data_IF_825656434300
#
_entry.id   IF_825656434300
#
_cell.length_a   1.000
_cell.length_b   1.000
_cell.length_c   1.000
_cell.angle_alpha   90.00
_cell.angle_beta   90.00
_cell.angle_gamma   90.00
#
_symmetry.space_group_name_H-M   'P 1'
#
loop_
_entity.id
_entity.type
_entity.pdbx_description
1 polymer ?
#
# COMPACT_ATOMS: atom_id res chain seq x y z
N UNK A 1 -7.21 32.07 10.01
CA UNK A 1 -5.94 30.96 9.75
C UNK A 1 -5.27 31.40 10.37
N UNK A 2 -4.06 30.56 10.96
CA UNK A 2 -3.00 31.49 11.96
C UNK A 2 -1.78 30.61 10.74
N UNK A 3 -1.06 31.91 10.55
CA UNK A 3 0.39 31.93 10.11
C UNK A 3 1.03 30.27 10.20
N UNK A 4 1.24 30.00 11.56
CA UNK A 4 1.48 28.25 12.11
C UNK A 4 1.38 27.25 11.56
N UNK A 5 -0.24 27.26 10.52
CA UNK A 5 -0.59 26.18 9.55
C UNK A 5 -0.30 26.34 8.38
N UNK A 6 0.62 27.57 7.96
CA UNK A 6 0.95 27.68 6.57
C UNK A 6 2.15 26.97 6.38
N UNK A 7 2.81 27.45 7.65
CA UNK A 7 4.26 26.59 7.91
C UNK A 7 4.90 25.21 7.80
N UNK A 8 3.59 24.52 8.57
CA UNK A 8 3.48 23.03 8.36
C UNK A 8 3.26 22.27 6.62
N UNK A 9 2.95 23.15 5.81
CA UNK A 9 2.62 23.06 4.32
C UNK A 9 4.16 23.06 3.84
N UNK A 10 5.46 23.89 4.39
CA UNK A 10 5.97 23.93 3.53
C UNK A 10 7.14 23.20 3.87
N UNK A 11 8.13 23.01 2.78
CA UNK A 11 9.25 21.75 2.71
C UNK A 11 10.41 22.48 3.97
N UNK A 12 10.33 24.11 4.09
CA UNK A 12 11.28 24.90 4.72
C UNK A 12 10.97 24.01 6.58
N UNK A 13 10.39 23.21 6.63
CA UNK A 13 9.91 22.80 8.14
C UNK A 13 10.83 21.69 8.29
N UNK A 14 11.52 20.80 7.12
CA UNK A 14 12.34 19.84 7.07
C UNK A 14 13.67 20.28 7.44
N UNK A 15 13.90 21.31 7.51
CA UNK A 15 15.11 22.24 8.12
C UNK A 15 15.48 22.45 9.41
N UNK A 16 14.32 22.49 9.85
CA UNK A 16 14.32 22.59 11.72
C UNK A 16 14.54 21.46 12.06
N UNK A 17 14.21 20.04 11.84
CA UNK A 17 14.17 18.57 12.42
C UNK A 17 16.03 18.36 12.16
N UNK A 18 16.35 18.37 13.68
CA UNK A 18 17.75 17.52 13.39
C UNK A 18 17.89 16.15 13.25
N UNK A 19 18.32 15.59 11.91
CA UNK A 19 18.25 13.92 11.79
C UNK A 19 19.09 12.99 12.98
N UNK A 20 20.30 13.98 13.73
CA UNK A 20 20.68 13.00 14.67
C UNK A 20 20.27 12.15 15.67
N UNK A 21 18.66 13.21 16.25
CA UNK A 21 18.04 12.69 17.25
C UNK A 21 16.78 12.06 16.47
N UNK A 22 16.74 11.81 15.27
CA UNK A 22 16.00 10.21 14.84
C UNK A 22 16.37 8.90 15.34
N UNK A 23 15.33 7.83 15.72
CA UNK A 23 15.68 6.37 16.29
C UNK A 23 16.44 6.19 14.96
N UNK A 24 15.92 5.81 14.16
CA UNK A 24 17.28 5.73 13.25
C UNK A 24 18.71 6.08 13.48
N UNK A 25 19.09 6.90 13.01
CA UNK A 25 20.16 7.33 13.34
C UNK A 25 21.04 7.44 14.90
N UNK A 26 20.28 6.83 15.44
CA UNK A 26 20.21 6.41 17.56
C UNK A 26 20.44 4.62 16.78
N UNK A 27 20.31 4.23 15.86
CA UNK A 27 20.48 2.76 15.80
C UNK A 27 19.49 2.01 16.53
N UNK A 28 18.47 2.37 17.17
CA UNK A 28 17.16 1.79 17.54
C UNK A 28 16.46 1.04 16.77
N UNK A 29 16.38 -0.22 17.07
CA UNK A 29 15.70 -1.12 16.09
C UNK A 29 14.28 -1.20 15.98
N UNK A 30 14.26 -0.95 14.29
CA UNK A 30 12.88 -0.32 13.78
C UNK A 30 11.75 -1.82 14.38
N UNK A 31 10.28 -1.33 14.33
CA UNK A 31 8.92 -2.18 14.62
C UNK A 31 9.45 -3.15 13.53
N UNK A 32 8.60 -4.60 13.73
CA UNK A 32 8.16 -5.21 12.40
C UNK A 32 7.53 -4.13 11.61
N UNK A 33 7.80 -4.66 10.37
CA UNK A 33 7.64 -4.77 8.74
C UNK A 33 5.95 -4.73 8.78
N UNK A 34 5.74 -5.58 9.09
CA UNK A 34 4.16 -6.19 9.47
C UNK A 34 3.64 -6.09 10.48
N UNK A 35 2.38 -5.87 10.61
CA UNK A 35 1.45 -5.58 12.24
C UNK A 35 1.47 -7.14 12.47
N UNK A 36 1.24 -7.45 13.60
CA UNK A 36 1.51 -8.72 14.16
C UNK A 36 -0.28 -8.88 14.01
N UNK A 37 -1.08 -10.18 13.75
CA UNK A 37 -2.47 -10.69 13.37
C UNK A 37 -2.08 -11.85 14.85
N UNK A 38 -3.17 -12.16 15.46
CA UNK A 38 -4.10 -13.01 16.02
C UNK A 38 -3.65 -14.28 15.04
N UNK A 39 -3.06 -15.42 16.16
CA UNK A 39 -2.64 -16.57 15.45
C UNK A 39 -4.25 -17.31 15.10
N UNK A 40 -5.53 -16.81 15.93
CA UNK A 40 -6.61 -17.68 15.75
C UNK A 40 -7.42 -16.72 14.78
N UNK A 41 -7.13 -15.57 14.03
CA UNK A 41 -8.15 -15.08 13.21
C UNK A 41 -7.68 -16.06 11.72
N UNK A 42 -9.07 -16.30 10.97
CA UNK A 42 -9.38 -16.92 10.10
C UNK A 42 -8.26 -16.35 8.87
N UNK A 43 -7.31 -16.98 8.14
CA UNK A 43 -6.59 -16.39 7.25
C UNK A 43 -7.47 -17.06 5.70
N UNK A 44 -6.91 -15.97 4.44
CA UNK A 44 -7.59 -16.34 3.59
C UNK A 44 -6.37 -16.74 2.47
N UNK A 45 -5.87 -17.22 2.00
CA UNK A 45 -4.80 -17.32 1.31
C UNK A 45 -5.21 -16.49 -0.20
N UNK A 46 -4.42 -15.61 -0.18
CA UNK A 46 -4.66 -14.94 -1.70
C UNK A 46 -3.87 -15.47 -2.95
N UNK A 47 -4.35 -15.13 -4.05
CA UNK A 47 -3.84 -16.10 -5.79
C UNK A 47 -2.53 -15.06 -5.65
N UNK A 48 -1.64 -16.13 -6.39
CA UNK A 48 -0.24 -14.98 -6.08
C UNK A 48 -0.72 -14.28 -7.59
N UNK A 49 0.69 -13.19 -7.83
CA UNK A 49 0.77 -13.08 -8.84
C UNK A 49 1.42 -13.90 -10.27
N UNK A 50 0.95 -14.08 -11.62
CA UNK A 50 1.47 -14.94 -12.30
C UNK A 50 0.53 -15.93 -12.86
N UNK A 51 -0.57 -15.89 -11.03
CA UNK A 51 -1.77 -17.07 -11.35
C UNK A 51 -3.01 -17.07 -11.96
N UNK A 52 -3.58 -15.66 -11.86
CA UNK A 52 -4.10 -14.78 -12.44
C UNK A 52 -4.50 -15.62 -13.64
N UNK A 53 -6.24 -16.24 -13.87
CA UNK A 53 -6.40 -16.68 -15.34
C UNK A 53 -7.45 -15.86 -16.13
N UNK A 54 -8.14 -15.06 -15.22
CA UNK A 54 -8.93 -14.42 -15.65
C UNK A 54 -8.58 -12.22 -15.45
N UNK A 55 -7.65 -12.57 -15.37
CA UNK A 55 -6.72 -11.06 -15.68
C UNK A 55 -6.17 -10.87 -16.66
N UNK A 56 -6.53 -9.92 -17.75
CA UNK A 56 -6.21 -9.57 -18.85
C UNK A 56 -5.10 -8.70 -18.79
N UNK A 57 -3.97 -8.81 -19.42
CA UNK A 57 -2.78 -7.95 -19.83
C UNK A 57 -3.37 -7.13 -20.68
N UNK A 58 -3.64 -5.56 -20.51
CA UNK A 58 -3.37 -4.25 -21.35
C UNK A 58 -2.57 -3.33 -21.44
N UNK A 59 -2.33 -2.83 -22.29
CA UNK A 59 -1.09 -1.81 -22.06
C UNK A 59 -1.63 -0.44 -21.74
N UNK A 60 0.04 -0.04 -20.90
CA UNK A 60 -0.31 1.42 -20.07
C UNK A 60 -1.25 2.41 -20.84
N UNK A 61 -0.50 2.17 -22.23
CA UNK A 61 -1.53 3.20 -23.15
C UNK A 61 -3.44 3.19 -23.30
N UNK A 62 -3.02 1.82 -23.36
CA UNK A 62 -4.89 1.64 -23.50
C UNK A 62 -5.93 2.03 -22.30
N UNK A 63 -4.75 1.61 -20.59
CA UNK A 63 -5.80 1.80 -19.49
C UNK A 63 -5.67 2.98 -19.36
N UNK A 64 -4.92 4.14 -20.08
CA UNK A 64 -4.91 5.31 -19.45
C UNK A 64 -6.14 5.63 -20.44
N UNK A 65 -5.97 5.63 -21.81
CA UNK A 65 -7.33 6.29 -22.98
C UNK A 65 -8.41 5.38 -22.20
N UNK A 66 -8.63 4.00 -22.09
CA UNK A 66 -9.86 3.90 -21.02
C UNK A 66 -10.75 4.03 -20.28
N UNK A 67 -9.66 4.47 -19.47
CA UNK A 67 -9.84 4.67 -18.17
C UNK A 67 -11.22 5.98 -18.16
N UNK A 68 -12.47 5.22 -17.36
CA UNK A 68 -13.36 6.40 -16.48
C UNK A 68 -13.78 6.32 -15.45
N UNK A 69 -14.69 7.11 -14.80
CA UNK A 69 -15.04 7.11 -13.41
C UNK A 69 -16.22 6.49 -13.72
N UNK A 70 -16.59 5.10 -12.80
CA UNK A 70 -17.82 4.26 -13.16
C UNK A 70 -18.48 4.62 -11.86
N UNK A 71 -19.62 4.64 -11.45
CA UNK A 71 -20.76 5.28 -10.46
C UNK A 71 -21.57 3.88 -10.50
N UNK A 72 -21.71 3.25 -11.32
CA UNK A 72 -23.03 2.03 -11.35
C UNK A 72 -22.14 0.82 -11.38
N UNK A 73 -22.91 0.13 -10.21
CA UNK A 73 -22.00 -1.52 -9.69
C UNK A 73 -22.99 -2.72 -9.81
N UNK A 74 -22.99 -3.53 -10.67
CA UNK A 74 -24.03 -4.94 -10.50
C UNK A 74 -23.80 -5.58 -9.24
N UNK A 75 -24.73 -6.03 -9.03
CA UNK A 75 -25.27 -7.39 -7.82
C UNK A 75 -23.68 -8.51 -8.12
N UNK A 76 -22.91 -8.48 -8.68
CA UNK A 76 -22.15 -9.44 -8.86
C UNK A 76 -21.11 -9.52 -7.26
N UNK A 77 -20.63 -10.78 -6.64
CA UNK A 77 -19.91 -10.77 -5.96
C UNK A 77 -18.56 -10.62 -6.49
N UNK A 78 -17.79 -10.10 -5.88
CA UNK A 78 -16.39 -10.20 -6.69
C UNK A 78 -15.56 -11.25 -6.56
N UNK A 79 -14.84 -12.00 -7.35
CA UNK A 79 -14.40 -13.46 -7.35
C UNK A 79 -12.96 -13.20 -6.30
N UNK A 80 -12.83 -14.24 -6.12
CA UNK A 80 -11.44 -13.84 -5.06
C UNK A 80 -10.21 -13.95 -5.93
N UNK A 81 -9.81 -14.37 -6.79
CA UNK A 81 -8.68 -13.79 -8.23
C UNK A 81 -9.01 -12.60 -8.48
N UNK A 82 -10.03 -11.30 -8.65
CA UNK A 82 -10.21 -10.34 -8.71
C UNK A 82 -10.09 -9.25 -7.39
N UNK A 83 -9.86 -9.72 -6.40
CA UNK A 83 -9.89 -9.05 -5.12
C UNK A 83 -8.17 -9.12 -4.67
N UNK A 84 -7.66 -10.60 -4.82
CA UNK A 84 -6.21 -10.68 -4.73
C UNK A 84 -5.34 -9.68 -6.07
N UNK A 85 -5.93 -9.57 -6.97
CA UNK A 85 -5.27 -8.85 -7.96
C UNK A 85 -5.35 -7.22 -7.65
N UNK A 86 -6.52 -6.46 -6.72
CA UNK A 86 -6.60 -5.16 -6.20
C UNK A 86 -6.33 -5.17 -4.99
N UNK A 87 -5.61 -6.69 -4.27
CA UNK A 87 -5.20 -6.14 -3.38
C UNK A 87 -3.62 -6.05 -3.40
N UNK A 88 -3.07 -6.39 -4.51
CA UNK A 88 -1.50 -6.77 -4.92
C UNK A 88 -1.04 -5.48 -5.65
N UNK A 89 -2.32 -4.78 -6.25
CA UNK A 89 -2.00 -3.49 -7.09
C UNK A 89 -1.98 -2.07 -6.25
N UNK A 90 -2.42 -2.62 -5.05
CA UNK A 90 -2.71 -1.31 -3.87
C UNK A 90 -1.53 -1.43 -3.14
N UNK A 91 -1.19 -2.75 -2.21
CA UNK A 91 -0.12 -3.13 -1.37
C UNK A 91 1.09 -4.22 -1.70
N UNK A 92 0.68 -4.85 -2.78
CA UNK A 92 1.15 -6.22 -2.94
C UNK A 92 3.07 -6.08 -2.97
N UNK A 93 3.73 -7.09 -2.50
CA UNK A 93 5.28 -7.19 -2.10
C UNK A 93 5.53 -7.55 -3.82
N UNK A 94 6.38 -6.91 -4.26
CA UNK A 94 7.60 -7.00 -5.63
C UNK A 94 8.83 -7.95 -5.32
N UNK A 95 8.93 -7.47 -4.26
CA UNK A 95 10.67 -7.78 -4.02
C UNK A 95 11.24 -7.78 -2.50
N UNK A 96 11.44 -8.82 -2.11
CA UNK A 96 11.84 -8.62 0.09
C UNK A 96 13.23 -8.54 -0.21
N UNK A 97 13.70 -7.03 0.45
CA UNK A 97 14.81 -6.69 0.16
C UNK A 97 15.55 -7.17 1.83
N UNK A 98 14.99 -6.81 3.03
CA UNK A 98 15.34 -7.37 4.39
C UNK A 98 13.98 -7.37 4.60
N UNK A 99 13.98 -7.88 6.47
CA UNK A 99 13.50 -7.81 7.25
C UNK A 99 12.29 -6.24 7.74
N UNK A 100 13.18 -5.37 7.28
CA UNK A 100 12.39 -3.87 7.52
C UNK A 100 12.29 -3.05 6.22
N UNK A 101 12.90 -3.73 5.18
CA UNK A 101 12.78 -2.95 3.78
C UNK A 101 11.96 -4.07 2.61
N UNK A 102 10.73 -3.51 1.92
CA UNK A 102 10.88 -4.31 0.78
C UNK A 102 9.80 -3.50 0.17
N UNK A 103 9.95 -4.01 -1.21
CA UNK A 103 9.46 -3.01 -2.33
C UNK A 103 7.99 -3.73 -2.95
N UNK A 104 7.00 -3.04 -2.66
CA UNK A 104 5.77 -2.84 -3.02
C UNK A 104 5.52 -2.12 -4.31
N UNK A 105 4.04 -2.42 -4.53
CA UNK A 105 3.76 -2.25 -5.85
C UNK A 105 3.45 -0.67 -6.01
N UNK A 106 3.31 0.11 -4.42
CA UNK A 106 3.01 1.65 -4.81
C UNK A 106 4.65 2.35 -3.90
N UNK A 107 4.68 3.84 -4.29
CA UNK A 107 5.82 4.05 -3.61
C UNK A 107 5.41 4.21 -2.29
N UNK A 108 6.51 4.70 -1.45
CA UNK A 108 6.38 5.10 -0.35
C UNK A 108 8.15 5.79 -0.16
N UNK A 109 7.97 7.07 0.92
CA UNK A 109 8.97 7.91 1.07
C UNK A 109 9.72 6.70 1.96
N UNK A 110 10.97 6.46 1.74
CA UNK A 110 12.00 5.54 2.66
C UNK A 110 11.34 3.97 2.90
N UNK A 111 10.58 3.56 1.97
CA UNK A 111 10.31 2.47 2.24
C UNK A 111 9.36 1.79 3.08
N UNK A 112 8.51 2.48 3.95
CA UNK A 112 8.17 2.31 4.85
C UNK A 112 6.85 1.52 5.07
N UNK A 113 6.11 2.31 4.02
CA UNK A 113 4.44 1.59 3.58
C UNK A 113 3.70 1.62 5.06
N UNK A 114 3.42 2.75 5.27
CA UNK A 114 2.94 3.09 6.45
C UNK A 114 1.32 2.60 6.40
N UNK A 115 0.69 2.69 5.38
CA UNK A 115 -0.72 1.93 5.24
C UNK A 115 -0.93 0.56 5.15
N UNK A 116 -1.89 0.57 5.74
CA UNK A 116 -2.80 -0.51 5.90
C UNK A 116 -3.93 -0.60 4.94
N UNK A 117 -4.33 -1.63 4.11
CA UNK A 117 -5.50 -1.93 3.40
C UNK A 117 -6.64 -2.73 3.84
N UNK A 118 -7.93 -2.29 3.78
CA UNK A 118 -8.78 -3.01 4.79
C UNK A 118 -10.17 -3.13 3.81
N UNK A 119 -10.83 -4.13 3.78
CA UNK A 119 -11.71 -4.60 3.44
C UNK A 119 -13.03 -4.54 3.65
N UNK A 120 -13.98 -3.96 3.40
CA UNK A 120 -15.60 -4.38 4.04
C UNK A 120 -16.47 -4.93 3.09
N UNK A 121 -16.67 -6.35 3.04
CA UNK A 121 -17.56 -6.85 2.76
C UNK A 121 -19.73 -6.40 3.17
N UNK A 122 -19.69 -6.14 2.30
CA UNK A 122 -20.83 -6.61 2.69
C UNK A 122 -21.87 -7.38 1.58
N UNK A 123 -22.75 -7.80 2.45
CA UNK A 123 -23.81 -8.67 2.31
C UNK A 123 -25.17 -8.73 1.91
#
# INVERSE_FOLDING_TARGET
>A
MSEKFRDFLKDSIRKMIDSSTTDQSRGIKPPSAEKPCNPEDKRINLIKPGDWKSIQEVSVETAIAKRKSRRSYTEDAIKLEKLSFLLWATQGLREKRSAVRNFRTVPSAGCRHALETYIAALW
#
